data_IF_780791016545
#
_entry.id   IF_780791016545
#
_cell.length_a   1.000
_cell.length_b   1.000
_cell.length_c   1.000
_cell.angle_alpha   90.00
_cell.angle_beta   90.00
_cell.angle_gamma   90.00
#
_symmetry.space_group_name_H-M   'P 1'
#
loop_
_entity.id
_entity.type
_entity.pdbx_description
1 polymer ?
#
# COMPACT_ATOMS: atom_id res chain seq x y z
N UNK A 1 16.75 19.39 3.24
CA UNK A 1 15.98 18.67 4.10
C UNK A 1 14.48 18.70 3.02
N UNK A 2 14.27 17.45 2.40
CA UNK A 2 12.95 17.57 1.49
C UNK A 2 12.13 17.23 2.86
N UNK A 3 11.11 17.87 3.09
CA UNK A 3 9.92 18.01 3.69
C UNK A 3 9.04 17.24 2.82
N UNK A 4 9.00 15.65 2.54
CA UNK A 4 8.04 14.85 2.04
C UNK A 4 7.05 14.82 3.43
N UNK A 5 5.95 14.91 3.10
CA UNK A 5 4.89 14.66 3.70
C UNK A 5 5.17 13.33 3.94
N UNK A 6 5.26 12.74 5.07
CA UNK A 6 5.26 11.25 5.28
C UNK A 6 4.19 10.35 4.61
N UNK A 7 4.35 10.18 3.75
CA UNK A 7 2.70 9.00 3.05
C UNK A 7 3.13 7.74 3.65
N UNK A 8 1.96 7.82 4.17
CA UNK A 8 1.16 6.52 4.97
C UNK A 8 0.85 5.92 4.73
N UNK A 9 0.44 4.34 4.79
CA UNK A 9 -0.46 3.20 4.37
C UNK A 9 -1.00 3.38 5.62
N UNK A 10 -2.41 2.74 5.52
CA UNK A 10 -2.99 1.98 6.10
C UNK A 10 -4.17 1.05 5.62
N UNK A 11 -4.50 -0.15 6.18
CA UNK A 11 -5.54 -0.60 6.11
C UNK A 11 -6.84 -0.42 6.82
N UNK A 12 -7.75 -0.95 5.70
CA UNK A 12 -9.44 -0.15 6.28
C UNK A 12 -9.70 -1.22 7.29
N UNK A 13 -9.05 -2.27 7.56
CA UNK A 13 -9.56 -3.38 8.58
C UNK A 13 -7.97 -4.42 8.55
N UNK A 14 -7.46 -4.73 10.01
CA UNK A 14 -5.97 -5.49 10.35
C UNK A 14 -6.46 -7.00 9.45
N UNK A 15 -7.69 -7.46 8.58
CA UNK A 15 -7.80 -8.69 8.68
C UNK A 15 -7.26 -8.57 6.89
N UNK A 16 -7.45 -7.06 5.93
CA UNK A 16 -7.03 -6.78 4.51
C UNK A 16 -5.59 -6.66 4.89
N UNK A 17 -5.38 -5.99 5.93
CA UNK A 17 -3.66 -6.05 6.11
C UNK A 17 -2.61 -8.00 6.30
N UNK A 18 -3.69 -8.33 7.25
CA UNK A 18 -2.99 -10.23 7.13
C UNK A 18 -3.35 -10.53 5.63
N UNK A 19 -4.27 -11.02 4.87
CA UNK A 19 -4.55 -11.21 3.84
C UNK A 19 -3.54 -10.48 2.90
N UNK A 20 -3.18 -9.08 2.51
CA UNK A 20 -2.01 -8.83 1.91
C UNK A 20 -0.88 -9.67 1.94
N UNK A 21 -0.36 -9.50 3.44
CA UNK A 21 1.14 -9.75 4.38
C UNK A 21 1.13 -11.46 4.08
N UNK A 22 0.22 -11.83 4.01
CA UNK A 22 0.27 -13.57 3.44
C UNK A 22 0.09 -13.73 2.05
N UNK A 23 -0.42 -13.10 1.73
CA UNK A 23 -0.11 -13.15 -0.29
C UNK A 23 1.22 -12.51 -0.36
N UNK A 24 1.95 -11.54 0.47
CA UNK A 24 3.35 -11.36 0.06
C UNK A 24 3.62 -12.22 0.54
N UNK A 25 4.11 -13.19 1.73
CA UNK A 25 5.11 -13.56 1.94
C UNK A 25 5.21 -15.15 1.45
N UNK A 26 4.18 -15.55 0.90
CA UNK A 26 3.87 -17.00 0.02
C UNK A 26 4.50 -16.68 -1.47
N UNK A 27 5.06 -14.79 -1.92
CA UNK A 27 5.83 -14.58 -3.01
C UNK A 27 6.87 -14.89 -3.14
N UNK A 28 7.06 -13.72 -1.73
CA UNK A 28 8.31 -13.20 -1.56
C UNK A 28 9.18 -13.74 -0.49
N UNK A 29 8.40 -14.47 0.73
CA UNK A 29 9.38 -14.97 1.78
C UNK A 29 8.59 -14.34 2.84
N UNK A 30 8.85 -14.78 3.88
CA UNK A 30 8.15 -14.17 5.27
C UNK A 30 9.55 -13.03 5.57
N UNK A 31 8.36 -11.66 5.94
CA UNK A 31 9.07 -10.59 6.49
C UNK A 31 9.68 -10.36 8.00
N UNK A 32 11.04 -9.63 8.18
CA UNK A 32 10.43 -9.07 9.72
C UNK A 32 9.88 -7.82 9.69
N UNK A 33 9.53 -7.01 11.27
CA UNK A 33 9.38 -5.93 11.09
C UNK A 33 10.26 -4.89 10.61
N UNK A 34 11.01 -5.07 10.76
CA UNK A 34 12.09 -3.83 9.64
C UNK A 34 11.45 -4.01 8.22
N UNK A 35 11.46 -5.08 7.83
CA UNK A 35 11.14 -5.28 6.26
C UNK A 35 10.08 -5.38 5.86
N UNK A 36 8.48 -4.96 6.84
CA UNK A 36 7.61 -4.61 7.25
C UNK A 36 7.37 -3.19 7.10
N UNK A 37 7.98 -2.34 8.07
CA UNK A 37 8.20 -1.00 7.53
C UNK A 37 9.16 -0.56 6.46
N UNK A 38 9.72 -1.37 6.00
CA UNK A 38 10.00 -1.06 4.26
C UNK A 38 9.23 -1.09 3.47
N UNK A 39 8.39 -2.34 3.44
CA UNK A 39 7.67 -2.64 2.50
C UNK A 39 6.57 -1.37 2.73
N UNK A 40 5.87 -1.32 3.39
CA UNK A 40 4.62 0.02 4.07
C UNK A 40 5.10 1.08 3.56
N UNK A 41 6.46 1.81 3.57
CA UNK A 41 7.33 2.80 3.32
C UNK A 41 7.09 2.56 1.44
N UNK A 42 7.33 1.61 1.11
CA UNK A 42 7.87 1.24 -0.72
C UNK A 42 6.19 1.57 -1.02
N UNK A 43 5.48 0.52 -0.76
CA UNK A 43 3.84 0.78 -1.46
C UNK A 43 3.39 2.42 -1.20
N UNK A 44 3.89 3.00 0.12
CA UNK A 44 3.28 4.41 -0.19
C UNK A 44 3.76 5.45 -1.42
N UNK A 45 5.22 5.05 -1.41
CA UNK A 45 6.14 5.79 -2.70
C UNK A 45 5.81 5.57 -3.83
N UNK A 46 5.52 3.91 -4.08
CA UNK A 46 5.01 3.66 -5.33
C UNK A 46 3.64 4.32 -6.26
N UNK A 47 2.46 3.85 -5.13
CA UNK A 47 1.69 4.14 -4.90
C UNK A 47 1.07 5.96 -5.62
N UNK A 48 1.85 6.59 -4.47
CA UNK A 48 1.68 7.89 -5.00
C UNK A 48 2.78 8.26 -6.55
N UNK A 49 3.50 7.87 -6.47
CA UNK A 49 4.55 8.18 -7.82
C UNK A 49 3.44 7.69 -9.18
N UNK A 50 2.45 6.36 -8.85
CA UNK A 50 1.98 5.85 -9.70
C UNK A 50 0.57 6.53 -9.86
N UNK A 51 0.02 7.18 -9.26
CA UNK A 51 -1.32 8.40 -9.02
C UNK A 51 -0.67 9.99 -9.71
N UNK A 52 0.68 10.30 -9.28
CA UNK A 52 1.41 11.42 -10.00
C UNK A 52 2.01 11.01 -11.70
N UNK A 53 1.81 9.77 -11.87
CA UNK A 53 1.87 9.43 -13.32
C UNK A 53 0.91 9.35 -14.18
N UNK A 54 -0.35 9.25 -13.23
CA UNK A 54 -1.26 8.50 -14.05
C UNK A 54 -1.75 7.37 -14.46
N UNK A 55 -0.54 6.10 -14.00
CA UNK A 55 -0.74 5.26 -13.90
C UNK A 55 -1.76 4.47 -13.55
N UNK A 56 -2.13 4.95 -11.71
CA UNK A 56 -3.39 4.19 -11.02
C UNK A 56 -4.16 4.97 -10.67
N UNK A 57 -5.02 4.69 -10.78
CA UNK A 57 -6.31 5.97 -10.33
C UNK A 57 -6.88 5.11 -8.76
N UNK A 58 -7.20 6.34 -7.71
CA UNK A 58 -8.05 5.80 -6.21
C UNK A 58 -9.68 5.49 -7.10
N UNK A 59 -9.57 4.49 -6.16
CA UNK A 59 -10.96 3.51 -5.99
C UNK A 59 -10.59 2.12 -7.08
N UNK A 60 -9.79 2.23 -7.57
CA UNK A 60 -9.17 0.71 -8.18
C UNK A 60 -8.03 -0.15 -7.67
N UNK A 61 -7.58 -1.27 -7.62
CA UNK A 61 -6.75 -2.42 -7.54
C UNK A 61 -5.50 -2.02 -7.42
N UNK A 62 -4.61 -1.69 -6.68
CA UNK A 62 -3.24 -1.14 -6.23
C UNK A 62 -2.52 -2.45 -6.47
N UNK A 63 -2.07 -3.31 -7.06
CA UNK A 63 -0.54 -3.84 -7.22
C UNK A 63 0.71 -3.83 -7.04
N UNK A 64 1.45 -4.51 -6.11
CA UNK A 64 2.73 -3.49 -5.87
C UNK A 64 3.72 -4.84 -6.11
N UNK A 65 4.69 -4.94 -6.66
CA UNK A 65 5.59 -6.04 -7.36
C UNK A 65 5.13 -7.60 -7.26
N UNK A 66 3.41 -7.30 -8.13
CA UNK A 66 2.89 -8.18 -8.70
C UNK A 66 1.99 -9.34 -7.38
N UNK A 67 1.89 -8.29 -6.68
CA UNK A 67 0.42 -8.88 -4.87
C UNK A 67 -0.16 -7.69 -5.22
N UNK A 68 -1.58 -7.68 -5.18
CA UNK A 68 -2.47 -6.72 -4.89
C UNK A 68 -2.67 -6.69 -3.75
N UNK A 69 -2.02 -5.54 -3.32
CA UNK A 69 -2.16 -4.71 -2.07
C UNK A 69 -3.81 -4.59 -1.63
N UNK A 70 -5.06 -3.89 -2.41
CA UNK A 70 -5.75 -3.82 -2.13
C UNK A 70 -6.88 -2.67 -3.20
N UNK A 71 -7.93 -2.54 -3.32
CA UNK A 71 -8.65 -0.87 -3.31
C UNK A 71 -8.15 0.10 -2.57
N UNK A 72 -7.11 1.04 -3.02
CA UNK A 72 -6.39 2.18 -2.93
C UNK A 72 -7.68 3.37 -2.55
N UNK A 73 -7.79 4.14 -1.55
CA UNK A 73 -8.40 5.23 -1.43
C UNK A 73 -7.44 6.11 -0.80
N UNK A 74 -7.36 7.28 -0.81
CA UNK A 74 -6.73 8.59 0.00
C UNK A 74 -6.90 10.00 0.83
N UNK A 75 -6.85 9.95 1.77
CA UNK A 75 -7.28 10.98 2.71
C UNK A 75 -5.98 12.05 2.58
N UNK A 76 -6.64 12.86 2.03
CA UNK A 76 -6.24 14.31 1.87
C UNK A 76 -5.89 15.10 2.72
N UNK A 77 -6.62 15.11 4.01
CA UNK A 77 -6.31 15.83 5.20
C UNK A 77 -5.43 14.81 5.97
N UNK A 78 -4.72 13.36 6.02
CA UNK A 78 -3.64 13.07 6.50
C UNK A 78 -2.71 12.23 5.75
N UNK A 79 -2.62 12.84 4.29
CA UNK A 79 -1.89 12.11 3.86
C UNK A 79 -1.84 10.76 3.73
N UNK A 80 -2.66 9.99 3.66
CA UNK A 80 -2.68 8.52 4.36
C UNK A 80 -3.45 8.18 3.06
N UNK A 81 -2.34 6.81 2.38
CA UNK A 81 -3.26 5.69 1.46
C UNK A 81 -3.58 5.11 1.97
N UNK A 82 -5.35 4.59 1.96
CA UNK A 82 -5.49 3.47 2.88
C UNK A 82 -6.32 2.40 1.80
N UNK A 83 -5.88 0.94 1.84
CA UNK A 83 -6.59 -0.02 1.29
C UNK A 83 -7.64 -0.79 2.00
N UNK A 84 -8.02 -1.57 1.30
CA UNK A 84 -9.28 -2.10 1.39
C UNK A 84 -9.02 -3.53 1.05
N UNK A 85 -9.32 -4.37 1.03
CA UNK A 85 -9.21 -5.91 0.72
C UNK A 85 -10.01 -6.08 -0.89
N UNK A 86 -9.45 -6.57 -1.62
CA UNK A 86 -10.23 -6.45 -3.49
C UNK A 86 -11.10 -7.33 -2.80
N UNK A 87 -12.38 -6.72 -3.50
CA UNK A 87 -13.72 -7.39 -3.67
C UNK A 87 -13.33 -8.31 -4.59
N UNK A 88 -13.31 -9.83 -4.27
CA UNK A 88 -13.73 -10.95 -5.27
C UNK A 88 -15.25 -10.37 -6.37
#
# INVERSE_FOLDING_TARGET
MRNMDDLMIEFYKSKDEQEFIERWEKKNGSLNEEQMDELYAGIAEAIDAAIKSDQHKLGETFVYEGVPVGRSDFNTFYSLYIFEAPRD
#
